data_IF_855074871277
#
_entry.id   IF_855074871277
#
_cell.length_a   1.000
_cell.length_b   1.000
_cell.length_c   1.000
_cell.angle_alpha   90.00
_cell.angle_beta   90.00
_cell.angle_gamma   90.00
#
_symmetry.space_group_name_H-M   'P 1'
#
loop_
_entity.id
_entity.type
_entity.pdbx_description
1 polymer ?
#
# COMPACT_ATOMS: atom_id res chain seq x y z
N UNK A 1 -14.10 -6.74 30.29
CA UNK A 1 -13.00 -7.87 30.76
C UNK A 1 -12.02 -8.31 30.30
N UNK A 2 -10.78 -8.30 30.78
CA UNK A 2 -9.47 -8.47 30.42
C UNK A 2 -9.28 -10.07 29.74
N UNK A 3 -8.97 -10.13 28.43
CA UNK A 3 -9.15 -11.27 27.27
C UNK A 3 -8.39 -12.19 28.19
N UNK A 4 -9.12 -13.55 28.55
CA UNK A 4 -8.32 -14.71 28.64
C UNK A 4 -6.92 -15.33 28.24
N UNK A 5 -6.50 -14.30 26.80
CA UNK A 5 -5.36 -14.43 25.97
C UNK A 5 -4.52 -13.97 26.93
N UNK A 6 -4.54 -12.80 26.76
CA UNK A 6 -3.76 -11.99 27.59
C UNK A 6 -3.47 -12.04 29.10
N UNK A 7 -3.79 -13.03 29.65
CA UNK A 7 -3.41 -13.86 31.12
C UNK A 7 -2.17 -14.58 30.74
N UNK A 8 -2.50 -15.32 29.77
CA UNK A 8 -1.20 -16.51 29.57
C UNK A 8 -0.10 -15.88 29.83
N UNK A 9 0.88 -16.19 30.15
CA UNK A 9 2.36 -16.06 29.48
C UNK A 9 2.77 -15.56 27.97
N UNK A 10 3.88 -14.52 27.76
CA UNK A 10 3.82 -14.10 26.72
C UNK A 10 4.76 -15.35 25.70
N UNK A 11 5.33 -16.39 26.08
CA UNK A 11 6.15 -17.12 25.31
C UNK A 11 5.17 -18.08 24.71
N UNK A 12 3.90 -18.56 25.41
CA UNK A 12 2.65 -19.21 24.79
C UNK A 12 1.68 -18.00 24.17
N UNK A 13 1.80 -16.98 24.36
CA UNK A 13 0.91 -16.00 23.60
C UNK A 13 1.48 -15.80 22.00
N UNK A 14 2.68 -15.46 21.98
CA UNK A 14 3.45 -15.66 20.73
C UNK A 14 3.40 -17.15 20.18
N UNK A 15 3.84 -18.41 20.81
CA UNK A 15 2.94 -19.36 20.24
C UNK A 15 1.36 -20.09 19.58
N UNK A 16 0.54 -19.06 20.09
CA UNK A 16 -0.66 -18.97 19.77
C UNK A 16 -1.02 -18.10 18.55
N UNK A 17 0.13 -16.76 18.35
CA UNK A 17 0.24 -15.95 17.15
C UNK A 17 0.73 -16.61 16.21
N UNK A 18 1.81 -17.46 16.37
CA UNK A 18 2.20 -18.48 15.15
C UNK A 18 1.54 -19.20 14.68
N UNK A 19 0.70 -19.73 15.20
CA UNK A 19 -0.61 -19.97 15.02
C UNK A 19 -1.49 -19.60 14.03
N UNK A 20 -2.14 -18.52 14.81
CA UNK A 20 -2.84 -17.98 13.50
C UNK A 20 -2.92 -16.74 12.84
N UNK A 21 -1.45 -16.33 12.66
CA UNK A 21 -0.76 -15.54 11.94
C UNK A 21 -0.40 -16.74 10.41
N UNK A 22 -0.43 -15.86 9.05
CA UNK A 22 0.02 -16.84 8.46
C UNK A 22 1.74 -17.54 8.80
N UNK A 23 1.71 -18.08 7.81
CA UNK A 23 3.30 -19.07 8.63
C UNK A 23 4.49 -18.32 7.30
N UNK A 24 4.09 -17.76 6.54
CA UNK A 24 4.57 -17.03 5.45
C UNK A 24 5.07 -15.81 5.53
N UNK A 25 6.12 -15.45 5.29
CA UNK A 25 7.18 -14.25 6.16
C UNK A 25 6.35 -12.93 5.06
N UNK A 26 5.29 -13.40 4.20
CA UNK A 26 5.05 -12.10 3.11
C UNK A 26 3.66 -12.03 3.21
N UNK A 27 2.98 -11.09 3.14
CA UNK A 27 1.52 -11.09 2.76
C UNK A 27 1.64 -9.81 2.33
N UNK A 28 0.34 -10.64 0.80
CA UNK A 28 0.22 -9.75 -0.42
C UNK A 28 -1.42 -9.15 -0.32
N UNK A 29 -1.15 -8.08 -0.70
CA UNK A 29 -2.16 -7.29 -0.44
C UNK A 29 -2.64 -6.52 -1.81
N UNK A 30 -3.66 -6.76 -2.32
CA UNK A 30 -4.35 -6.21 -3.97
C UNK A 30 -4.62 -4.57 -3.71
N UNK A 31 -4.30 -3.72 -4.31
CA UNK A 31 -4.70 -2.49 -4.14
C UNK A 31 -5.87 -2.23 -5.29
N UNK A 32 -6.67 -1.66 -4.90
CA UNK A 32 -8.35 -1.37 -5.39
C UNK A 32 -8.46 0.34 -5.02
N UNK A 33 -8.46 0.73 -5.82
CA UNK A 33 -9.15 2.53 -5.98
C UNK A 33 -9.16 3.42 -4.23
N UNK A 34 -9.66 2.51 -3.58
CA UNK A 34 -9.67 2.80 -2.52
C UNK A 34 -9.55 1.88 -0.89
N UNK A 35 -9.81 0.50 -1.02
CA UNK A 35 -9.26 -0.57 -0.55
C UNK A 35 -8.51 -1.56 -0.57
N UNK A 36 -7.68 -2.14 0.20
CA UNK A 36 -6.75 -3.13 0.02
C UNK A 36 -7.74 -4.60 0.30
N UNK A 37 -6.90 -5.65 -0.78
CA UNK A 37 -7.41 -6.84 0.14
C UNK A 37 -6.76 -8.23 -0.31
N UNK A 38 -6.59 -9.13 0.58
CA UNK A 38 -5.61 -10.17 0.65
C UNK A 38 -5.93 -11.21 -0.21
N UNK A 39 -4.25 -11.54 -0.75
CA UNK A 39 -4.23 -12.22 -1.86
C UNK A 39 -3.15 -13.29 -0.99
N UNK A 40 -4.26 -14.33 -0.46
CA UNK A 40 -3.97 -15.40 -0.39
C UNK A 40 -4.50 -16.53 -0.72
N UNK A 41 -3.66 -17.49 -0.71
CA UNK A 41 -4.06 -18.57 -1.95
C UNK A 41 -4.93 -20.01 -1.06
N UNK A 42 -4.61 -19.42 0.71
CA UNK A 42 -5.65 -20.10 1.71
C UNK A 42 -5.92 -19.32 2.59
N UNK A 43 -7.93 -19.43 2.66
CA UNK A 43 -8.31 -18.48 3.19
C UNK A 43 -7.74 -18.45 5.19
N UNK A 44 -6.53 -18.23 5.17
CA UNK A 44 -6.51 -18.35 6.73
C UNK A 44 -6.52 -16.72 7.56
N UNK A 45 -6.57 -15.54 7.03
CA UNK A 45 -6.82 -14.39 7.85
C UNK A 45 -8.21 -13.29 6.95
N UNK A 46 -9.21 -13.24 6.75
CA UNK A 46 -9.93 -12.06 6.10
C UNK A 46 -8.68 -10.23 6.25
N UNK A 47 -8.66 -9.51 5.05
CA UNK A 47 -8.37 -8.89 4.85
C UNK A 47 -8.52 -6.91 5.93
N UNK A 48 -9.50 -7.34 6.34
CA UNK A 48 -9.70 -6.36 7.50
C UNK A 48 -9.15 -6.26 9.02
N UNK A 49 -8.75 -7.94 9.32
CA UNK A 49 -7.96 -8.16 10.30
C UNK A 49 -6.38 -7.71 10.19
N UNK A 50 -6.13 -7.85 8.94
CA UNK A 50 -4.64 -7.31 8.78
C UNK A 50 -4.18 -5.99 8.22
N UNK A 51 -5.32 -5.26 7.68
CA UNK A 51 -5.32 -4.00 7.11
C UNK A 51 -5.57 -2.77 8.27
N UNK A 52 -6.57 -3.09 9.47
CA UNK A 52 -7.31 -2.19 10.23
C UNK A 52 -6.50 -2.39 11.58
N UNK A 53 -6.45 -3.80 12.01
CA UNK A 53 -6.11 -3.73 13.74
C UNK A 53 -6.64 -3.46 14.99
N UNK A 54 -7.98 -2.56 14.34
CA UNK A 54 -8.91 -2.01 15.28
C UNK A 54 -9.63 -3.19 16.34
N UNK A 55 -9.44 -4.51 15.92
CA UNK A 55 -9.87 -5.59 16.28
C UNK A 55 -8.75 -6.37 17.27
N UNK A 56 -7.30 -6.31 17.09
CA UNK A 56 -6.49 -7.26 17.58
C UNK A 56 -5.68 -6.11 18.66
N UNK A 57 -5.76 -6.69 19.85
CA UNK A 57 -5.01 -6.00 20.83
C UNK A 57 -3.83 -5.28 20.66
N UNK A 58 -2.71 -3.94 20.97
CA UNK A 58 -1.93 -3.45 20.76
C UNK A 58 -0.36 -4.86 20.63
N UNK A 59 -0.66 -5.63 21.42
CA UNK A 59 0.43 -6.50 21.47
C UNK A 59 0.18 -7.50 20.21
N UNK A 60 -0.84 -8.07 19.81
CA UNK A 60 -1.44 -9.06 18.43
C UNK A 60 -0.57 -8.41 17.51
N UNK A 61 -1.16 -6.84 17.50
CA UNK A 61 -0.94 -5.86 16.17
C UNK A 61 0.72 -5.56 16.00
N UNK A 62 1.42 -5.56 17.06
CA UNK A 62 2.32 -5.29 17.28
C UNK A 62 3.64 -6.78 16.82
N UNK A 63 3.18 -7.97 17.03
CA UNK A 63 3.56 -9.38 16.68
C UNK A 63 3.30 -9.20 15.23
N UNK A 64 2.05 -8.82 14.62
CA UNK A 64 1.56 -8.79 12.78
C UNK A 64 2.57 -7.99 12.29
N UNK A 65 2.74 -6.32 12.73
CA UNK A 65 3.32 -5.56 11.99
C UNK A 65 5.04 -5.55 11.96
N UNK A 66 5.38 -6.26 13.23
CA UNK A 66 6.92 -6.34 12.75
C UNK A 66 7.35 -7.80 12.48
N UNK A 67 6.48 -8.80 12.34
CA UNK A 67 6.74 -9.79 11.75
C UNK A 67 6.84 -10.10 10.50
N UNK A 68 6.38 -9.62 9.76
CA UNK A 68 5.98 -9.62 8.39
C UNK A 68 5.98 -8.65 7.24
N UNK A 69 6.61 -8.94 6.04
CA UNK A 69 6.81 -8.13 4.75
C UNK A 69 5.14 -7.75 4.17
N UNK A 70 5.26 -6.90 3.99
CA UNK A 70 3.73 -6.74 3.62
C UNK A 70 4.04 -5.66 2.04
N UNK A 71 3.40 -6.92 1.03
CA UNK A 71 3.29 -6.51 -0.38
C UNK A 71 2.23 -5.84 -1.17
N UNK A 72 2.08 -4.88 -1.54
CA UNK A 72 0.83 -4.21 -1.42
C UNK A 72 1.33 -4.10 -3.02
N UNK A 73 0.23 -4.75 -4.08
CA UNK A 73 0.44 -5.16 -5.54
C UNK A 73 -1.18 -4.65 -6.40
N UNK A 74 -1.03 -4.13 -7.22
CA UNK A 74 -2.19 -3.94 -8.35
C UNK A 74 -1.54 -2.23 -9.20
N UNK A 75 -2.42 -1.09 -9.53
CA UNK A 75 -2.12 0.08 -10.64
C UNK A 75 -1.50 0.64 -9.64
N UNK A 76 -0.50 1.71 -10.29
CA UNK A 76 0.63 2.31 -10.19
C UNK A 76 -0.51 3.34 -9.24
N UNK A 77 -1.78 3.85 -9.51
CA UNK A 77 -2.46 4.62 -8.78
C UNK A 77 -2.90 4.09 -7.92
N UNK A 78 -3.59 2.91 -7.51
CA UNK A 78 -4.39 2.39 -6.48
C UNK A 78 -3.49 2.19 -5.12
N UNK A 79 -2.06 1.29 -6.02
CA UNK A 79 -0.91 1.49 -4.61
C UNK A 79 -0.73 2.92 -3.84
N UNK A 80 -0.75 3.79 -4.92
CA UNK A 80 -0.02 5.35 -4.58
C UNK A 80 -1.05 5.98 -3.55
N UNK A 81 -2.62 5.18 -3.84
CA UNK A 81 -3.47 6.03 -3.28
C UNK A 81 -3.40 5.40 -1.66
N UNK A 82 -3.57 3.81 -1.55
CA UNK A 82 -3.27 2.91 -0.63
C UNK A 82 -2.01 2.76 0.38
N UNK A 83 -0.92 3.35 -0.10
CA UNK A 83 0.16 2.96 0.82
C UNK A 83 0.20 3.89 1.78
N UNK A 84 0.07 5.47 2.03
CA UNK A 84 0.30 6.33 2.59
C UNK A 84 -0.83 5.74 3.86
N UNK A 85 -1.92 5.34 3.90
CA UNK A 85 -2.57 5.31 5.14
C UNK A 85 -2.15 3.58 5.63
N UNK A 86 -1.98 2.73 4.53
CA UNK A 86 -0.97 1.08 4.98
C UNK A 86 0.59 1.82 6.10
N UNK A 87 1.08 2.81 5.29
CA UNK A 87 2.44 3.12 6.24
C UNK A 87 1.92 4.02 7.74
N UNK A 88 0.97 4.46 7.78
CA UNK A 88 0.39 5.20 9.06
C UNK A 88 0.29 3.98 10.24
N UNK A 89 -0.45 3.26 9.95
CA UNK A 89 -1.05 2.38 10.41
C UNK A 89 -0.09 1.09 10.84
N UNK A 90 1.34 0.79 9.88
CA UNK A 90 2.38 0.45 10.43
C UNK A 90 3.25 0.47 11.26
N UNK A 91 3.66 2.10 11.03
CA UNK A 91 3.97 3.33 11.88
C UNK A 91 3.62 2.50 13.67
N UNK A 92 2.51 3.11 13.47
CA UNK A 92 1.37 3.16 14.94
C UNK A 92 2.19 1.68 15.33
N UNK A 93 2.21 0.77 14.89
CA UNK A 93 2.43 -0.70 15.48
C UNK A 93 3.46 -1.36 15.70
N UNK A 94 4.76 -1.33 14.38
CA UNK A 94 5.75 -1.28 14.42
C UNK A 94 6.80 -0.63 15.72
N UNK A 95 7.45 -1.47 16.20
CA UNK A 95 8.69 -1.40 17.11
C UNK A 95 9.97 -0.72 16.91
N UNK A 96 9.83 -0.57 15.47
CA UNK A 96 11.01 -0.08 14.66
C UNK A 96 11.19 0.42 13.31
N UNK A 97 11.95 1.02 13.09
CA UNK A 97 11.92 2.15 11.33
C UNK A 97 11.09 1.04 10.31
N UNK A 98 10.17 1.86 9.57
CA UNK A 98 9.47 1.30 8.42
C UNK A 98 10.02 1.54 7.20
N UNK A 99 10.65 0.30 6.99
CA UNK A 99 11.25 0.47 5.13
C UNK A 99 10.44 0.54 4.57
N UNK A 100 10.31 1.35 3.17
CA UNK A 100 9.76 1.12 2.00
C UNK A 100 10.04 1.00 1.09
N UNK A 101 9.96 -0.34 0.05
CA UNK A 101 10.47 -0.52 -1.20
C UNK A 101 9.82 -0.49 -2.42
N UNK A 102 9.74 -0.11 -3.22
CA UNK A 102 8.87 0.06 -4.44
C UNK A 102 9.18 -0.55 -5.89
N UNK A 103 8.71 -1.18 -6.78
CA UNK A 103 9.19 -2.18 -8.05
C UNK A 103 8.14 -1.89 -9.06
N UNK A 104 8.92 -1.71 -10.30
CA UNK A 104 7.93 -1.65 -11.16
C UNK A 104 7.83 -2.88 -12.06
N UNK A 105 7.11 -3.97 -12.82
CA UNK A 105 7.37 -4.08 -13.88
C UNK A 105 7.99 -3.51 -15.18
N UNK A 106 9.01 -2.41 -15.35
CA UNK A 106 9.13 -1.47 -16.52
C UNK A 106 8.90 -0.40 -16.98
N UNK A 107 8.81 0.55 -17.27
CA UNK A 107 8.92 1.82 -17.85
C UNK A 107 7.03 1.67 -18.03
N UNK A 108 7.03 1.10 -18.96
CA UNK A 108 5.48 1.04 -19.56
C UNK A 108 3.96 -0.21 -19.12
N UNK A 109 5.19 -0.38 -17.74
CA UNK A 109 4.23 -1.21 -17.13
C UNK A 109 3.03 -0.06 -16.18
N UNK A 110 1.98 -0.41 -16.19
CA UNK A 110 1.07 0.32 -15.53
C UNK A 110 0.87 0.03 -13.93
N UNK A 111 1.40 -1.78 -13.59
CA UNK A 111 1.40 -2.25 -12.32
C UNK A 111 2.49 -2.02 -11.48
N UNK A 112 2.53 -1.87 -10.11
CA UNK A 112 3.41 -1.85 -9.15
C UNK A 112 3.54 -2.54 -7.98
N UNK A 113 4.41 -3.17 -7.51
CA UNK A 113 4.22 -3.62 -5.93
C UNK A 113 4.57 -2.86 -5.18
N UNK A 114 4.46 -1.90 -3.74
CA UNK A 114 4.83 -1.27 -3.43
C UNK A 114 5.15 -2.04 -1.51
N UNK A 115 6.55 -2.76 -1.41
CA UNK A 115 6.84 -3.42 0.19
C UNK A 115 6.89 -2.49 1.20
N UNK A 116 6.78 -3.05 2.73
CA UNK A 116 6.74 -2.42 3.18
C UNK A 116 7.18 -3.28 4.87
N UNK A 117 7.92 -2.85 5.50
CA UNK A 117 8.17 -4.21 6.79
C UNK A 117 8.50 -2.83 8.06
N UNK A 118 8.95 -3.12 8.81
CA UNK A 118 9.47 -2.79 10.14
C UNK A 118 11.14 -3.43 10.26
N UNK A 119 12.06 -2.81 10.63
CA UNK A 119 13.32 -3.33 10.93
C UNK A 119 13.75 -3.38 9.55
N UNK A 120 15.48 -4.02 9.81
CA UNK A 120 16.06 -5.02 8.33
C UNK A 120 15.99 -5.90 8.19
N UNK A 121 14.97 -6.91 8.95
CA UNK A 121 15.64 -8.32 9.20
C UNK A 121 15.00 -9.02 8.04
N UNK A 122 14.02 -8.45 7.63
CA UNK A 122 13.38 -8.80 6.28
C UNK A 122 14.00 -8.06 4.69
N UNK A 123 14.78 -7.17 4.69
CA UNK A 123 15.65 -6.66 3.64
C UNK A 123 16.13 -7.79 2.96
N UNK A 124 16.86 -9.23 3.61
CA UNK A 124 17.22 -10.10 3.42
C UNK A 124 16.25 -10.77 2.02
N UNK A 125 15.14 -10.81 2.42
CA UNK A 125 14.08 -11.23 1.97
C UNK A 125 13.80 -10.57 -0.03
N UNK A 126 13.35 -9.44 0.40
CA UNK A 126 13.45 -8.64 -0.96
C UNK A 126 14.47 -8.66 -1.54
N UNK A 127 15.61 -8.34 -1.07
CA UNK A 127 16.98 -8.81 -2.09
C UNK A 127 17.70 -10.36 -2.52
N UNK A 128 17.01 -10.67 -1.95
CA UNK A 128 16.80 -12.17 -2.95
C UNK A 128 15.28 -12.33 -4.26
N UNK A 129 14.72 -11.82 -3.63
CA UNK A 129 13.93 -11.79 -4.93
C UNK A 129 14.49 -11.42 -6.42
N UNK A 130 14.55 -10.18 -6.55
CA UNK A 130 15.10 -9.15 -7.75
C UNK A 130 14.47 -9.42 -8.36
N UNK A 131 13.11 -8.97 -8.37
CA UNK A 131 11.69 -8.69 -9.43
C UNK A 131 11.70 -7.38 -9.22
N UNK A 132 11.19 -6.98 -10.36
CA UNK A 132 11.22 -5.62 -11.26
C UNK A 132 11.96 -4.75 -10.77
N UNK A 133 11.68 -3.52 -11.69
CA UNK A 133 12.57 -2.58 -11.64
C UNK A 133 12.64 -1.81 -10.09
N UNK A 134 13.83 -1.81 -9.45
CA UNK A 134 13.27 -0.56 -8.47
C UNK A 134 13.21 0.72 -8.62
N UNK A 135 11.75 0.96 -8.18
CA UNK A 135 11.89 2.68 -8.64
C UNK A 135 11.25 3.37 -7.14
N UNK A 136 11.95 4.84 -7.30
CA UNK A 136 11.73 5.38 -6.09
C UNK A 136 10.04 6.26 -5.81
N UNK A 137 9.86 6.29 -4.72
CA UNK A 137 8.33 6.83 -4.52
C UNK A 137 8.09 8.00 -5.51
N UNK A 138 9.59 8.54 -5.18
CA UNK A 138 8.95 10.31 -6.24
C UNK A 138 8.76 10.26 -7.44
N UNK A 139 9.77 8.99 -8.15
CA UNK A 139 9.61 8.72 -9.35
C UNK A 139 8.20 8.14 -9.79
N UNK A 140 7.32 7.56 -9.12
CA UNK A 140 6.18 6.69 -9.17
C UNK A 140 5.25 7.87 -9.35
N UNK A 141 5.21 9.03 -8.16
CA UNK A 141 4.52 10.19 -8.47
C UNK A 141 4.71 11.23 -9.13
N UNK A 142 5.98 11.46 -9.99
CA UNK A 142 6.01 12.18 -11.16
C UNK A 142 5.38 11.42 -12.18
N UNK A 143 5.90 10.00 -12.89
CA UNK A 143 5.12 9.09 -13.71
C UNK A 143 3.55 9.57 -13.65
N UNK A 144 2.77 9.89 -12.81
CA UNK A 144 1.66 9.69 -12.58
C UNK A 144 0.92 11.01 -12.46
N UNK A 145 1.51 12.21 -12.36
CA UNK A 145 1.16 13.49 -13.26
C UNK A 145 -0.03 13.48 -14.31
N UNK A 146 -1.39 13.28 -13.61
CA UNK A 146 -2.10 12.62 -15.06
C UNK A 146 -2.59 14.01 -16.04
N UNK A 147 -2.37 13.53 -17.61
CA UNK A 147 -2.58 14.36 -18.54
C UNK A 147 -4.29 14.90 -18.57
N UNK A 148 -4.99 14.55 -17.50
CA UNK A 148 -5.91 15.19 -16.81
C UNK A 148 -6.00 16.83 -16.84
N UNK A 149 -5.02 17.02 -16.22
CA UNK A 149 -4.69 18.67 -16.02
C UNK A 149 -4.96 19.16 -17.51
N UNK A 150 -3.72 18.53 -18.29
CA UNK A 150 -3.57 19.05 -19.49
C UNK A 150 -4.91 19.03 -20.12
N UNK A 151 -5.42 17.58 -20.81
CA UNK A 151 -6.91 18.02 -21.11
C UNK A 151 -7.86 19.09 -20.14
N UNK A 152 -7.91 18.96 -18.66
CA UNK A 152 -8.48 20.36 -18.74
C UNK A 152 -8.43 21.38 -18.64
N UNK A 153 -7.07 21.33 -19.29
CA UNK A 153 -6.70 23.39 -19.59
C UNK A 153 -6.58 23.45 -21.11
N UNK A 154 -6.55 22.41 -21.80
CA UNK A 154 -6.48 22.06 -23.51
C UNK A 154 -8.42 22.99 -23.41
N UNK A 155 -9.12 21.84 -22.90
CA UNK A 155 -10.39 21.85 -23.18
C UNK A 155 -10.60 23.27 -22.68
N UNK A 156 -10.72 24.46 -21.58
CA UNK A 156 -10.77 25.62 -21.20
C UNK A 156 -10.40 27.00 -22.13
N UNK A 157 -9.45 26.51 -22.15
CA UNK A 157 -8.45 27.64 -23.87
C UNK A 157 -9.59 27.27 -24.71
N UNK A 158 -9.96 25.95 -25.58
CA UNK A 158 -10.45 25.65 -26.82
C UNK A 158 -11.60 26.37 -26.32
N UNK A 159 -12.62 26.23 -25.51
CA UNK A 159 -13.97 26.99 -25.00
C UNK A 159 -13.70 28.61 -25.06
N UNK A 160 -12.77 29.22 -24.83
CA UNK A 160 -12.43 30.54 -24.57
C UNK A 160 -12.20 31.39 -25.53
N UNK A 161 -11.53 30.21 -26.57
CA UNK A 161 -11.61 31.08 -28.04
C UNK A 161 -12.40 30.89 -28.67
N UNK A 162 -13.05 29.80 -28.71
CA UNK A 162 -14.60 29.63 -29.25
C UNK A 162 -15.19 31.29 -29.19
N UNK A 163 -15.98 31.48 -27.73
CA UNK A 163 -16.43 32.10 -27.07
C UNK A 163 -15.64 33.87 -27.41
N UNK A 164 -14.80 33.99 -27.57
CA UNK A 164 -13.53 35.09 -28.08
C UNK A 164 -14.19 35.32 -29.32
N UNK A 165 -13.87 34.05 -30.89
CA UNK A 165 -14.17 34.13 -32.03
C UNK A 165 -15.67 35.06 -32.43
N UNK A 166 -16.54 33.76 -31.26
CA UNK A 166 -18.49 34.27 -31.77
C UNK A 166 -18.60 35.76 -30.75
N UNK A 167 -17.74 36.15 -29.73
CA UNK A 167 -17.85 38.11 -29.66
C UNK A 167 -17.41 38.63 -30.74
N UNK A 168 -16.78 38.34 -31.08
CA UNK A 168 -15.59 39.16 -32.42
C UNK A 168 -16.86 39.20 -33.94
N UNK A 169 -17.13 37.92 -34.02
CA UNK A 169 -18.62 37.86 -35.17
C UNK A 169 -19.69 38.76 -34.90
N UNK A 170 -20.45 38.53 -33.71
CA UNK A 170 -21.65 39.23 -33.34
C UNK A 170 -20.90 40.80 -33.26
N UNK A 171 -19.96 41.46 -33.45
CA UNK A 171 -19.31 42.81 -33.54
C UNK A 171 -19.37 43.42 -34.45
N UNK A 172 -19.51 42.61 -35.77
CA UNK A 172 -19.56 42.90 -37.06
C UNK A 172 -21.17 42.96 -37.64
#
# INVERSE_FOLDING_TARGET
MPSKLLTLPYDIRYLVYKELFPREEQIYLHAYEKTLRTISPAGTIAANVLLVCRQLHVEAGGFLYNGYLFNLVGTKTDCLANYKPFLRTLRKYARDEVNINAFSNGDHSTTICVSLQAGDARMGILNRRRRGEPKTLQELQVEQVPAHWVIRVIAVVTVLIALLSYAAVVRF
#
